data_IF_840229473703
#
_entry.id   IF_840229473703
#
_cell.length_a   1.000
_cell.length_b   1.000
_cell.length_c   1.000
_cell.angle_alpha   90.00
_cell.angle_beta   90.00
_cell.angle_gamma   90.00
#
_symmetry.space_group_name_H-M   'P 1'
#
loop_
_entity.id
_entity.type
_entity.pdbx_description
1 polymer ?
#
# COMPACT_ATOMS: atom_id res chain seq x y z
N UNK A 1 2.35 -12.16 -41.73
CA UNK A 1 3.87 -11.70 -40.91
C UNK A 1 4.54 -10.74 -40.06
N UNK A 2 3.90 -11.98 -38.69
CA UNK A 2 4.44 -11.77 -37.47
C UNK A 2 5.21 -12.66 -36.88
N UNK A 3 6.10 -12.03 -36.39
CA UNK A 3 7.25 -12.72 -35.79
C UNK A 3 7.13 -11.71 -34.66
N UNK A 4 7.36 -13.04 -33.41
CA UNK A 4 6.90 -12.55 -32.18
C UNK A 4 8.30 -12.36 -31.64
N UNK A 5 8.79 -11.42 -30.37
CA UNK A 5 10.20 -11.52 -29.94
C UNK A 5 10.02 -12.29 -28.82
N UNK A 6 10.23 -13.13 -28.88
CA UNK A 6 10.54 -14.09 -27.67
C UNK A 6 11.72 -13.38 -27.20
N UNK A 7 12.08 -13.43 -25.83
CA UNK A 7 13.17 -13.04 -25.09
C UNK A 7 13.62 -14.31 -24.21
N UNK A 8 14.32 -15.38 -24.98
CA UNK A 8 15.04 -16.16 -24.88
C UNK A 8 16.03 -15.77 -23.68
N UNK A 9 15.90 -16.59 -22.79
CA UNK A 9 16.90 -16.49 -21.90
C UNK A 9 17.30 -18.03 -22.08
N UNK A 10 18.96 -17.94 -22.69
CA UNK A 10 19.64 -19.15 -22.37
C UNK A 10 20.46 -19.29 -21.43
N UNK A 11 20.05 -20.86 -20.87
CA UNK A 11 20.90 -21.27 -20.44
C UNK A 11 22.07 -22.22 -20.85
N UNK A 12 23.45 -21.72 -19.67
CA UNK A 12 24.38 -22.07 -20.54
C UNK A 12 24.36 -23.76 -20.24
N UNK A 13 24.73 -24.31 -22.01
CA UNK A 13 24.72 -25.95 -22.17
C UNK A 13 26.33 -26.23 -21.49
N UNK A 14 25.96 -27.26 -20.68
CA UNK A 14 27.33 -28.60 -21.24
C UNK A 14 25.99 -30.08 -20.73
N UNK A 15 25.62 -30.99 -21.45
CA UNK A 15 24.82 -31.74 -21.50
C UNK A 15 25.22 -32.87 -20.94
N UNK A 16 24.50 -34.07 -20.81
CA UNK A 16 24.83 -35.25 -21.48
C UNK A 16 23.46 -35.66 -21.04
N UNK A 17 22.53 -36.81 -21.39
CA UNK A 17 21.82 -37.22 -21.38
C UNK A 17 22.35 -38.83 -21.32
N UNK A 18 21.58 -39.28 -20.01
CA UNK A 18 20.94 -41.17 -19.76
C UNK A 18 22.42 -41.77 -20.12
N UNK A 19 22.63 -42.45 -18.82
CA UNK A 19 22.86 -44.10 -18.43
C UNK A 19 22.63 -45.40 -19.14
N UNK A 20 24.17 -45.78 -19.10
CA UNK A 20 24.32 -47.16 -18.94
C UNK A 20 26.39 -47.24 -18.74
N UNK A 21 26.50 -48.26 -17.52
CA UNK A 21 27.77 -48.22 -16.88
C UNK A 21 28.03 -47.25 -15.83
N UNK A 22 28.12 -47.56 -14.83
CA UNK A 22 28.19 -48.42 -13.82
C UNK A 22 29.77 -48.76 -13.56
N UNK A 23 30.58 -48.47 -12.46
CA UNK A 23 31.13 -48.64 -11.29
C UNK A 23 32.79 -48.60 -11.73
N UNK A 24 32.97 -47.32 -11.88
CA UNK A 24 34.80 -46.96 -12.00
C UNK A 24 35.39 -45.62 -11.17
N UNK A 25 33.95 -44.97 -10.96
CA UNK A 25 33.99 -43.72 -10.40
C UNK A 25 34.66 -42.97 -8.51
N UNK A 26 34.92 -44.06 -7.79
CA UNK A 26 35.05 -43.95 -6.24
C UNK A 26 36.23 -43.92 -6.04
N UNK A 27 37.39 -43.90 -6.42
CA UNK A 27 38.88 -44.21 -6.12
C UNK A 27 39.74 -42.91 -6.70
N UNK A 28 39.26 -41.52 -7.14
CA UNK A 28 40.15 -40.53 -7.64
C UNK A 28 39.74 -39.06 -6.85
N UNK A 29 38.46 -39.09 -5.73
CA UNK A 29 38.36 -38.25 -5.56
C UNK A 29 39.06 -38.10 -4.31
N UNK A 30 40.39 -38.00 -3.89
CA UNK A 30 41.39 -37.98 -2.66
C UNK A 30 42.74 -37.03 -3.18
N UNK A 31 42.79 -36.73 -3.92
CA UNK A 31 44.01 -35.88 -4.45
C UNK A 31 43.98 -34.38 -4.57
N UNK A 32 43.08 -33.40 -4.90
CA UNK A 32 43.21 -32.24 -5.27
C UNK A 32 41.90 -31.71 -4.14
N UNK A 33 42.80 -31.22 -3.01
CA UNK A 33 42.55 -30.15 -1.90
C UNK A 33 43.64 -28.96 -2.72
N UNK A 34 43.55 -28.01 -3.52
CA UNK A 34 44.37 -26.59 -3.43
C UNK A 34 43.46 -25.56 -4.29
N UNK A 35 42.84 -24.50 -3.24
CA UNK A 35 42.14 -23.36 -3.90
C UNK A 35 42.39 -22.76 -4.53
N UNK A 36 42.53 -22.42 -6.41
CA UNK A 36 42.42 -21.38 -6.99
C UNK A 36 41.45 -19.99 -6.51
N UNK A 37 41.38 -19.07 -5.96
CA UNK A 37 40.49 -18.31 -6.23
C UNK A 37 41.20 -16.81 -7.48
N UNK A 38 39.81 -16.97 -8.65
CA UNK A 38 40.36 -16.03 -9.64
C UNK A 38 38.30 -16.51 -10.36
N UNK A 39 37.50 -15.72 -9.57
CA UNK A 39 36.00 -15.48 -10.22
C UNK A 39 36.27 -14.10 -10.63
N UNK A 40 36.35 -13.69 -11.54
CA UNK A 40 35.83 -12.51 -12.75
C UNK A 40 34.18 -12.25 -12.06
N UNK A 41 33.98 -11.27 -11.12
CA UNK A 41 32.50 -10.89 -10.99
C UNK A 41 32.39 -9.70 -11.77
N UNK A 42 31.14 -10.35 -12.61
CA UNK A 42 30.42 -9.59 -13.36
C UNK A 42 29.74 -8.49 -12.41
N UNK A 43 30.38 -7.76 -11.97
CA UNK A 43 29.56 -6.49 -11.33
C UNK A 43 28.25 -5.92 -12.14
N UNK A 44 27.26 -6.48 -12.64
CA UNK A 44 26.00 -6.16 -12.57
C UNK A 44 25.51 -4.41 -11.65
N UNK A 45 25.56 -3.27 -12.21
CA UNK A 45 25.55 -2.62 -10.99
C UNK A 45 23.88 -2.10 -11.32
N UNK A 46 22.73 -2.73 -10.68
CA UNK A 46 21.92 -2.54 -10.58
C UNK A 46 21.23 -1.10 -9.81
N UNK A 47 20.90 0.19 -10.66
CA UNK A 47 20.48 1.46 -10.06
C UNK A 47 18.86 1.10 -9.90
N UNK A 48 18.59 1.61 -8.54
CA UNK A 48 16.60 1.42 -8.20
C UNK A 48 16.72 2.87 -7.53
N UNK A 49 15.51 3.41 -8.16
CA UNK A 49 14.79 4.69 -7.70
C UNK A 49 13.64 3.73 -6.91
N UNK A 50 14.02 5.20 -5.80
CA UNK A 50 12.41 4.62 -5.13
C UNK A 50 11.86 6.07 -4.88
N UNK A 51 10.57 6.44 -4.88
CA UNK A 51 9.99 7.69 -4.15
C UNK A 51 9.30 7.48 -3.10
N UNK A 52 9.86 8.05 -1.91
CA UNK A 52 9.29 8.28 -0.66
C UNK A 52 7.64 8.95 -0.02
N UNK A 53 6.92 9.30 0.01
CA UNK A 53 5.93 9.85 0.14
C UNK A 53 5.99 9.97 1.63
N UNK A 54 4.68 10.84 2.56
CA UNK A 54 4.40 11.37 3.68
C UNK A 54 4.39 9.75 4.43
N UNK A 55 4.44 9.62 6.08
CA UNK A 55 3.90 8.98 6.50
C UNK A 55 2.35 8.31 6.48
N UNK A 56 1.70 7.43 5.77
CA UNK A 56 0.35 7.29 5.13
C UNK A 56 -0.10 5.74 5.99
N UNK A 57 -1.74 5.88 6.76
CA UNK A 57 -1.73 4.70 7.20
C UNK A 57 -2.08 3.99 6.17
N UNK A 58 -2.00 2.57 6.02
CA UNK A 58 -2.22 1.95 4.69
C UNK A 58 -2.72 0.21 5.21
N UNK A 59 -3.71 0.58 6.19
CA UNK A 59 -4.72 -0.55 6.26
C UNK A 59 -5.45 -0.69 4.95
N UNK A 60 -5.07 -1.90 4.97
CA UNK A 60 -5.48 -2.79 3.66
C UNK A 60 -7.01 -2.41 3.72
N UNK A 61 -7.38 -3.18 4.99
CA UNK A 61 -9.44 -2.59 5.07
C UNK A 61 -9.46 -1.18 4.54
N UNK A 62 -9.64 -0.17 4.67
CA UNK A 62 -9.57 0.85 4.77
C UNK A 62 -9.55 1.03 2.95
N UNK A 63 -8.45 0.92 2.43
CA UNK A 63 -8.37 0.94 0.89
C UNK A 63 -9.11 -0.20 0.37
N UNK A 64 -9.77 -1.34 0.73
CA UNK A 64 -10.56 -1.94 0.51
C UNK A 64 -12.08 -1.76 0.54
N UNK A 65 -12.18 -0.82 1.53
CA UNK A 65 -13.35 -0.45 1.76
C UNK A 65 -13.45 0.71 0.78
N UNK A 66 -12.86 1.96 0.60
CA UNK A 66 -12.96 2.90 -0.36
C UNK A 66 -13.25 2.07 -1.63
N UNK A 67 -12.76 1.31 -2.23
CA UNK A 67 -12.45 0.73 -3.31
C UNK A 67 -14.13 -0.01 -3.96
N UNK A 68 -14.73 -0.32 -2.76
CA UNK A 68 -16.10 -1.46 -2.84
C UNK A 68 -16.60 -0.13 -2.62
N UNK A 69 -17.01 1.02 -2.01
CA UNK A 69 -17.52 2.30 -1.97
C UNK A 69 -17.95 3.09 -3.21
N UNK A 70 -16.84 3.11 -3.94
CA UNK A 70 -17.34 3.70 -5.65
C UNK A 70 -18.20 2.53 -6.30
N UNK A 71 -18.58 1.55 -6.13
CA UNK A 71 -19.37 0.67 -6.57
C UNK A 71 -20.65 1.15 -5.95
N UNK A 72 -21.06 1.14 -4.67
CA UNK A 72 -22.27 2.05 -3.53
C UNK A 72 -21.86 1.98 -2.31
N UNK A 73 -22.36 2.96 -2.06
CA UNK A 73 -22.48 3.26 -0.33
C UNK A 73 -23.03 2.33 0.21
N UNK A 74 -23.99 1.41 -0.36
CA UNK A 74 -24.75 -0.03 0.53
C UNK A 74 -23.77 -1.24 0.36
N UNK A 75 -22.87 -1.33 -0.16
CA UNK A 75 -21.93 -2.30 -0.76
C UNK A 75 -20.84 -2.00 0.31
N UNK A 76 -20.24 -0.99 1.03
CA UNK A 76 -19.69 -0.60 1.69
C UNK A 76 -20.25 -0.60 3.44
N UNK A 77 -21.13 -0.55 3.37
CA UNK A 77 -21.67 -0.90 4.73
C UNK A 77 -22.23 -2.58 4.81
N UNK A 78 -22.38 -3.32 3.92
CA UNK A 78 -22.64 -4.58 4.09
C UNK A 78 -21.11 -5.11 3.67
N UNK A 79 -19.84 -4.59 3.82
CA UNK A 79 -18.55 -5.14 3.44
C UNK A 79 -18.20 -4.41 4.90
N UNK A 80 -17.94 -3.98 5.59
CA UNK A 80 -18.43 -3.35 6.99
C UNK A 80 -18.42 -4.17 7.50
N UNK A 81 -20.18 -4.49 7.79
CA UNK A 81 -20.80 -5.82 9.01
C UNK A 81 -20.01 -7.02 8.60
N UNK A 82 -19.54 -7.20 7.49
CA UNK A 82 -18.48 -8.86 7.49
C UNK A 82 -17.30 -8.58 7.57
N UNK A 83 -16.66 -7.46 8.32
CA UNK A 83 -15.41 -7.30 8.42
C UNK A 83 -15.16 -7.01 10.00
N UNK A 84 -16.16 -6.55 11.04
CA UNK A 84 -16.57 -5.92 12.00
C UNK A 84 -15.33 -6.36 13.04
N UNK A 85 -15.07 -7.89 13.33
CA UNK A 85 -13.92 -8.54 13.86
C UNK A 85 -12.38 -9.20 13.06
N UNK A 86 -12.03 -8.33 12.14
CA UNK A 86 -10.88 -8.78 11.31
C UNK A 86 -9.65 -8.46 12.14
N UNK A 87 -9.63 -7.36 12.96
CA UNK A 87 -8.38 -7.18 13.76
C UNK A 87 -7.79 -8.25 14.40
N UNK A 88 -8.56 -8.99 14.87
CA UNK A 88 -7.51 -10.51 15.51
C UNK A 88 -7.30 -10.88 15.12
N UNK A 89 -7.43 -11.19 13.27
CA UNK A 89 -6.39 -11.58 12.62
C UNK A 89 -5.21 -11.24 12.70
N UNK A 90 -4.93 -9.75 12.17
CA UNK A 90 -3.95 -8.97 12.35
C UNK A 90 -2.42 -9.07 13.04
N UNK A 91 -2.83 -9.77 14.40
CA UNK A 91 -2.07 -9.77 15.56
C UNK A 91 -1.01 -11.47 15.24
N UNK A 92 -2.03 -12.14 14.74
CA UNK A 92 -1.35 -13.83 14.50
C UNK A 92 -0.26 -14.30 13.46
N UNK A 93 -1.23 -13.22 12.08
CA UNK A 93 -0.60 -13.58 10.40
C UNK A 93 0.31 -12.91 9.89
N UNK A 94 0.64 -13.25 9.04
CA UNK A 94 2.00 -12.58 8.09
C UNK A 94 0.79 -11.42 7.24
N UNK A 95 1.43 -10.05 6.81
CA UNK A 95 0.60 -9.37 6.44
C UNK A 95 0.07 -9.98 4.72
N UNK A 96 0.90 -10.62 3.99
CA UNK A 96 0.36 -11.28 3.05
C UNK A 96 -0.66 -11.50 3.18
N UNK A 97 -1.07 -13.32 4.42
CA UNK A 97 -2.37 -13.87 4.59
C UNK A 97 -3.30 -12.68 5.05
N UNK A 98 -3.25 -11.96 5.66
CA UNK A 98 -4.31 -10.98 5.80
C UNK A 98 -4.58 -9.81 4.54
N UNK A 99 -3.76 -9.60 3.47
CA UNK A 99 -4.29 -9.27 2.24
C UNK A 99 -4.93 -9.97 1.60
N UNK A 100 -4.60 -11.73 1.64
CA UNK A 100 -5.62 -12.38 1.12
C UNK A 100 -6.65 -12.68 1.39
N UNK A 101 -6.60 -12.60 2.55
CA UNK A 101 -7.78 -12.69 3.53
C UNK A 101 -9.15 -11.60 3.24
N UNK A 102 -8.12 -10.48 3.41
CA UNK A 102 -9.51 -9.25 3.06
C UNK A 102 -9.77 -9.54 1.75
N UNK A 103 -9.07 -9.69 0.68
CA UNK A 103 -9.28 -9.93 -0.52
C UNK A 103 -10.49 -10.94 -0.75
N UNK A 104 -10.29 -12.03 -0.12
CA UNK A 104 -11.84 -13.53 -0.02
C UNK A 104 -12.76 -12.80 0.10
N UNK A 105 -12.23 -11.78 1.37
CA UNK A 105 -13.75 -10.92 1.88
C UNK A 105 -14.69 -9.76 0.92
N UNK A 106 -13.93 -9.45 -0.17
CA UNK A 106 -14.20 -8.00 -0.40
C UNK A 106 -14.68 -9.06 -1.99
N UNK A 107 -14.10 -10.02 -2.36
CA UNK A 107 -14.81 -11.39 -3.49
C UNK A 107 -16.41 -11.45 -3.18
N UNK A 108 -16.65 -11.29 -1.89
CA UNK A 108 -18.08 -11.51 -1.93
C UNK A 108 -19.27 -10.76 -2.91
N UNK A 109 -18.54 -9.46 -2.43
CA UNK A 109 -19.33 -8.18 -2.85
C UNK A 109 -18.84 -7.38 -4.44
N UNK A 110 -17.58 -8.28 -5.08
CA UNK A 110 -17.10 -8.08 -6.24
C UNK A 110 -16.61 -8.58 -6.81
N UNK A 111 -17.36 -8.76 -8.06
CA UNK A 111 -17.09 -9.75 -9.77
C UNK A 111 -15.53 -9.91 -9.70
N UNK A 112 -15.14 -10.85 -10.39
CA UNK A 112 -13.87 -11.55 -10.70
C UNK A 112 -12.92 -10.36 -11.44
N UNK A 113 -13.66 -9.35 -12.49
CA UNK A 113 -12.91 -8.40 -13.09
C UNK A 113 -12.64 -7.22 -11.82
N UNK A 114 -13.44 -6.95 -11.25
CA UNK A 114 -13.17 -6.27 -10.07
C UNK A 114 -12.57 -6.50 -9.15
N UNK A 115 -12.10 -7.75 -8.76
CA UNK A 115 -11.47 -8.40 -8.07
C UNK A 115 -9.91 -8.10 -8.59
N UNK A 116 -9.99 -8.09 -9.81
CA UNK A 116 -8.50 -7.96 -10.33
C UNK A 116 -8.13 -6.34 -10.47
N UNK A 117 -9.42 -5.41 -10.62
CA UNK A 117 -9.03 -4.29 -10.27
C UNK A 117 -8.79 -3.28 -9.46
N UNK A 118 -9.10 -4.19 -8.06
CA UNK A 118 -9.15 -4.42 -7.08
C UNK A 118 -7.26 -4.43 -6.25
N UNK A 119 -6.88 -5.64 -7.04
CA UNK A 119 -5.42 -5.95 -7.04
C UNK A 119 -4.13 -4.85 -7.13
N UNK A 120 -4.75 -4.19 -8.80
CA UNK A 120 -4.37 -3.04 -9.41
C UNK A 120 -4.49 -1.91 -8.93
N UNK A 121 -5.54 -1.50 -7.84
CA UNK A 121 -5.46 -0.30 -7.54
C UNK A 121 -4.81 -0.04 -6.22
N UNK A 122 -4.84 -1.10 -5.69
CA UNK A 122 -4.41 -1.61 -4.04
C UNK A 122 -2.40 -1.35 -4.18
N UNK A 123 -2.60 -1.63 -5.72
CA UNK A 123 -0.31 -1.73 -6.06
C UNK A 123 -0.40 -0.31 -6.79
N UNK A 124 -1.14 0.52 -6.94
CA UNK A 124 -0.87 1.70 -7.44
C UNK A 124 -1.18 2.75 -6.03
N UNK A 125 -1.70 2.13 -5.39
CA UNK A 125 -2.39 2.86 -4.19
C UNK A 125 -3.64 4.05 -4.28
N UNK A 126 -4.37 3.81 -5.03
CA UNK A 126 -5.27 4.83 -5.54
C UNK A 126 -6.12 5.30 -4.46
N UNK A 127 -6.45 4.68 -3.60
CA UNK A 127 -7.60 5.27 -2.28
C UNK A 127 -6.42 5.84 -1.18
N UNK A 128 -5.08 5.49 -1.07
CA UNK A 128 -4.31 6.05 0.34
C UNK A 128 -4.95 7.99 0.22
N UNK A 129 -4.48 8.96 -0.66
CA UNK A 129 -4.99 9.97 -0.67
C UNK A 129 -6.17 9.93 0.50
N UNK A 130 -7.72 9.38 -0.10
CA UNK A 130 -8.98 9.55 0.33
C UNK A 130 -8.77 8.96 1.97
N UNK A 131 -8.10 8.52 2.20
CA UNK A 131 -7.78 7.74 3.19
C UNK A 131 -6.83 8.65 4.51
N UNK A 132 -6.14 9.31 3.95
CA UNK A 132 -5.62 10.39 4.19
C UNK A 132 -6.26 11.03 4.65
N UNK A 133 -6.99 11.95 4.16
CA UNK A 133 -7.75 13.33 3.91
C UNK A 133 -8.79 13.03 5.40
N UNK A 134 -9.19 11.77 5.52
CA UNK A 134 -10.28 11.29 6.60
C UNK A 134 -9.01 11.70 7.91
N UNK A 135 -7.91 11.05 8.17
CA UNK A 135 -6.64 11.31 8.68
C UNK A 135 -6.56 13.13 9.38
N UNK A 136 -6.43 13.68 8.50
CA UNK A 136 -6.08 14.59 8.52
C UNK A 136 -7.23 15.62 9.03
N UNK A 137 -8.54 15.23 8.25
CA UNK A 137 -9.94 15.62 9.41
C UNK A 137 -10.10 15.45 10.96
N UNK A 138 -9.49 14.49 10.94
CA UNK A 138 -9.38 13.77 12.26
C UNK A 138 -8.23 14.69 12.96
N UNK A 139 -7.16 14.92 12.52
CA UNK A 139 -6.57 15.57 13.12
C UNK A 139 -6.79 17.16 13.48
N UNK A 140 -7.88 17.55 12.73
CA UNK A 140 -8.27 18.87 12.80
C UNK A 140 -9.57 19.01 13.72
N UNK A 141 -10.06 17.94 14.12
CA UNK A 141 -11.27 17.66 15.05
C UNK A 141 -10.63 16.54 16.17
N UNK A 142 -9.71 16.87 16.74
CA UNK A 142 -8.54 16.28 17.67
C UNK A 142 -10.01 15.35 18.85
N UNK A 143 -8.86 13.80 19.25
CA UNK A 143 -10.16 12.91 20.32
C UNK A 143 -9.87 13.60 21.21
N UNK A 144 -10.89 13.13 22.24
CA UNK A 144 -10.12 13.21 23.47
C UNK A 144 -9.30 12.31 24.05
N UNK A 145 -8.72 12.81 25.37
CA UNK A 145 -6.99 11.67 25.36
C UNK A 145 -7.59 10.29 25.64
N UNK A 146 -6.82 9.73 24.63
CA UNK A 146 -6.52 8.38 25.25
C UNK A 146 -7.70 7.43 24.43
N UNK A 147 -8.20 8.11 23.60
CA UNK A 147 -9.65 7.31 22.59
C UNK A 147 -9.34 6.53 21.40
N UNK A 148 -9.27 4.86 21.36
CA UNK A 148 -9.07 4.67 19.70
C UNK A 148 -10.12 4.83 18.75
N UNK A 149 -11.19 5.18 19.61
CA UNK A 149 -12.40 5.49 18.68
C UNK A 149 -13.28 6.91 19.37
N UNK A 150 -14.26 7.09 18.33
CA UNK A 150 -14.93 8.67 19.43
C UNK A 150 -15.80 9.02 18.52
N UNK A 151 -16.64 9.77 18.89
CA UNK A 151 -17.63 10.11 17.97
C UNK A 151 -17.77 11.58 18.55
N UNK A 152 -18.48 12.01 17.20
CA UNK A 152 -18.57 13.70 16.90
C UNK A 152 -19.86 13.88 17.26
N UNK A 153 -20.81 14.58 17.81
CA UNK A 153 -22.35 14.90 17.67
C UNK A 153 -22.20 16.80 17.73
N UNK A 154 -22.42 17.48 16.40
CA UNK A 154 -22.43 18.77 16.36
C UNK A 154 -21.22 19.28 17.43
N UNK A 155 -20.03 19.38 16.72
CA UNK A 155 -18.85 19.88 17.82
C UNK A 155 -18.86 19.19 18.42
N UNK A 156 -19.60 18.37 19.40
CA UNK A 156 -19.13 17.37 21.01
C UNK A 156 -18.77 15.95 20.82
N UNK A 157 -17.30 15.85 21.22
CA UNK A 157 -16.62 14.70 20.82
C UNK A 157 -16.87 13.70 22.45
N UNK A 158 -17.20 12.68 22.01
CA UNK A 158 -17.47 11.71 23.10
C UNK A 158 -16.40 10.22 22.83
N UNK A 159 -15.95 9.39 23.66
CA UNK A 159 -15.34 8.39 23.89
C UNK A 159 -16.11 7.31 24.46
N UNK A 160 -17.37 7.58 24.93
CA UNK A 160 -18.40 6.71 26.03
C UNK A 160 -20.01 6.71 25.22
N UNK A 161 -19.97 5.63 25.35
CA UNK A 161 -21.33 4.80 24.92
C UNK A 161 -22.58 5.87 25.46
N UNK A 162 -22.12 5.58 27.01
CA UNK A 162 -23.38 6.56 27.88
C UNK A 162 -23.41 7.85 27.66
N UNK A 163 -22.54 8.22 27.13
CA UNK A 163 -23.08 10.53 26.87
C UNK A 163 -23.53 10.23 25.56
N UNK A 164 -23.68 9.29 24.48
CA UNK A 164 -23.73 9.58 23.33
C UNK A 164 -25.52 9.69 23.41
N UNK A 165 -26.62 9.51 24.22
CA UNK A 165 -28.02 9.41 24.23
C UNK A 165 -28.05 11.63 25.23
N UNK A 166 -27.08 11.75 25.78
CA UNK A 166 -27.27 12.69 26.81
C UNK A 166 -26.49 13.97 25.42
N UNK A 167 -25.74 13.87 25.00
CA UNK A 167 -25.38 14.93 23.27
C UNK A 167 -26.62 14.56 22.38
N UNK A 168 -26.70 13.87 21.84
CA UNK A 168 -28.50 13.31 21.18
C UNK A 168 -29.10 14.25 21.59
N UNK A 169 -29.70 14.94 22.29
CA UNK A 169 -30.62 15.68 23.29
C UNK A 169 -30.45 17.05 23.39
N UNK A 170 -28.99 17.38 22.87
CA UNK A 170 -28.86 18.78 22.72
C UNK A 170 -28.07 18.99 21.21
N UNK A 171 -28.38 18.09 20.55
CA UNK A 171 -28.03 18.44 18.96
C UNK A 171 -29.12 19.39 18.25
N UNK A 172 -29.94 19.70 18.77
CA UNK A 172 -30.68 20.52 18.10
C UNK A 172 -30.38 22.19 18.23
N UNK A 173 -29.98 22.28 19.19
CA UNK A 173 -29.36 23.33 19.65
C UNK A 173 -28.24 23.97 19.14
N UNK A 174 -27.63 22.84 18.24
CA UNK A 174 -26.22 23.40 18.04
C UNK A 174 -25.63 23.64 16.36
N UNK A 175 -25.16 24.00 15.47
CA UNK A 175 -24.86 23.78 14.01
C UNK A 175 -25.51 22.27 13.18
N UNK A 176 -25.36 21.90 12.41
CA UNK A 176 -25.32 21.24 11.41
C UNK A 176 -23.75 21.33 10.99
N UNK A 177 -23.23 19.99 11.14
CA UNK A 177 -21.88 20.20 11.12
C UNK A 177 -22.06 19.76 9.59
N UNK A 178 -20.92 19.95 8.55
CA UNK A 178 -20.82 19.99 7.91
C UNK A 178 -20.67 18.50 6.99
N UNK A 179 -20.91 17.80 5.99
CA UNK A 179 -20.62 16.64 5.62
C UNK A 179 -19.65 16.65 4.12
N UNK A 180 -18.74 16.42 4.33
CA UNK A 180 -18.20 15.80 3.07
C UNK A 180 -18.49 15.37 1.90
N UNK A 181 -17.86 15.18 0.44
CA UNK A 181 -18.73 14.30 -0.40
C UNK A 181 -18.66 13.01 -0.28
N UNK A 182 -16.90 12.58 0.27
CA UNK A 182 -16.44 11.36 0.54
C UNK A 182 -16.92 10.77 1.73
N UNK A 183 -17.82 11.57 2.73
CA UNK A 183 -18.80 10.69 3.55
C UNK A 183 -19.58 9.54 3.31
N UNK A 184 -19.29 8.33 4.09
CA UNK A 184 -20.23 7.35 4.25
C UNK A 184 -20.86 7.77 5.06
N UNK A 185 -22.46 7.25 4.82
CA UNK A 185 -23.33 7.90 5.58
C UNK A 185 -24.15 6.41 5.53
N UNK A 186 -25.09 6.07 6.80
CA UNK A 186 -25.71 4.95 7.06
C UNK A 186 -27.34 5.23 5.89
N UNK A 187 -27.33 3.67 5.69
CA UNK A 187 -28.64 3.74 4.58
C UNK A 187 -29.71 4.24 5.81
N UNK A 188 -30.59 5.55 5.31
CA UNK A 188 -31.44 5.73 6.25
C UNK A 188 -32.32 6.48 5.71
N UNK A 189 -33.55 6.40 5.63
CA UNK A 189 -34.82 6.96 4.50
C UNK A 189 -34.88 8.96 5.08
N UNK A 190 -34.35 9.38 5.93
CA UNK A 190 -34.51 10.45 6.87
C UNK A 190 -33.32 10.64 6.58
N UNK A 191 -33.24 12.75 6.40
CA UNK A 191 -32.04 13.36 6.26
C UNK A 191 -32.01 14.39 7.34
N UNK A 192 -33.20 14.51 7.74
CA UNK A 192 -33.26 15.59 8.62
C UNK A 192 -33.29 15.66 10.39
N UNK A 193 -32.70 14.18 10.98
CA UNK A 193 -32.38 14.10 11.86
C UNK A 193 -30.77 14.65 12.24
N UNK A 194 -30.34 14.27 13.84
CA UNK A 194 -29.55 15.00 14.09
C UNK A 194 -28.04 14.05 13.59
N UNK A 195 -27.44 14.71 13.21
CA UNK A 195 -25.88 13.96 12.70
C UNK A 195 -25.01 13.79 13.78
N UNK A 196 -24.65 12.58 13.44
CA UNK A 196 -23.14 11.53 14.37
C UNK A 196 -22.41 10.88 13.72
N UNK A 197 -21.32 11.49 13.55
CA UNK A 197 -19.61 10.70 12.93
C UNK A 197 -18.86 10.05 14.31
N UNK A 198 -19.30 8.91 13.72
CA UNK A 198 -18.01 7.99 14.41
C UNK A 198 -16.49 8.23 13.63
N UNK A 199 -15.27 8.13 14.52
CA UNK A 199 -14.16 8.39 13.88
C UNK A 199 -13.33 6.81 14.51
N UNK A 200 -13.54 6.05 13.85
CA UNK A 200 -13.09 4.57 14.08
C UNK A 200 -11.92 3.52 13.47
N UNK A 201 -11.05 2.99 13.81
CA UNK A 201 -10.69 2.13 13.21
C UNK A 201 -11.32 0.49 12.93
N UNK A 202 -11.69 0.82 11.46
CA UNK A 202 -12.82 -0.29 11.15
C UNK A 202 -12.08 -1.90 12.15
N UNK A 203 -12.73 -3.23 11.87
CA UNK A 203 -12.55 -4.09 12.50
C UNK A 203 -11.66 -4.88 13.78
N UNK A 204 -11.69 -3.18 14.61
CA UNK A 204 -11.55 -2.98 16.25
C UNK A 204 -12.72 -3.54 16.86
N UNK A 205 -12.27 -3.87 18.32
CA UNK A 205 -13.29 -4.29 19.20
C UNK A 205 -14.21 -2.67 19.90
N UNK A 206 -13.89 -1.94 19.73
CA UNK A 206 -13.80 -0.19 19.94
C UNK A 206 -15.09 -0.09 18.94
N UNK A 207 -14.72 -0.04 17.56
CA UNK A 207 -15.58 -0.18 16.48
C UNK A 207 -16.51 -0.40 16.88
N UNK A 208 -16.83 -1.75 16.95
CA UNK A 208 -17.86 -2.79 17.03
C UNK A 208 -19.60 -2.39 17.86
N UNK A 209 -18.57 -1.84 19.21
CA UNK A 209 -19.42 -1.35 20.19
C UNK A 209 -20.13 -0.36 19.60
N UNK A 210 -19.82 0.55 19.70
CA UNK A 210 -20.07 2.00 18.89
C UNK A 210 -21.33 1.80 17.32
N UNK A 211 -20.53 0.85 16.63
CA UNK A 211 -21.37 0.28 15.73
C UNK A 211 -22.49 -0.07 15.92
N UNK A 212 -22.90 -1.22 16.41
CA UNK A 212 -24.05 -1.67 17.02
C UNK A 212 -24.54 -0.47 17.72
N UNK A 213 -24.03 0.10 18.82
CA UNK A 213 -25.18 1.07 19.53
C UNK A 213 -26.35 2.32 17.99
N UNK A 214 -25.05 3.07 16.93
CA UNK A 214 -25.43 3.73 16.26
C UNK A 214 -26.07 3.44 14.90
N UNK A 215 -25.82 1.77 14.49
CA UNK A 215 -26.53 1.48 13.36
C UNK A 215 -28.21 1.29 13.80
N UNK A 216 -28.39 0.63 15.35
CA UNK A 216 -29.77 0.28 15.84
C UNK A 216 -30.54 1.55 16.31
N UNK A 217 -29.71 2.98 16.29
CA UNK A 217 -30.19 4.39 16.07
C UNK A 217 -30.49 5.10 14.59
N UNK A 218 -29.93 4.67 14.22
CA UNK A 218 -30.08 5.46 12.34
C UNK A 218 -31.32 4.61 11.93
N UNK A 219 -31.05 3.21 12.12
CA UNK A 219 -32.07 1.68 11.50
C UNK A 219 -33.56 2.70 11.91
N UNK A 220 -33.54 3.03 13.29
CA UNK A 220 -34.89 3.92 13.70
C UNK A 220 -35.21 5.34 13.59
N UNK A 221 -34.20 5.84 12.46
CA UNK A 221 -34.61 7.05 12.07
C UNK A 221 -34.13 7.94 12.82
N UNK A 222 -33.47 7.40 13.88
CA UNK A 222 -33.59 9.00 15.23
C UNK A 222 -32.06 9.70 14.82
N UNK A 223 -30.93 9.21 13.61
CA UNK A 223 -29.79 10.08 13.47
C UNK A 223 -29.49 9.69 12.14
N UNK A 224 -28.75 10.56 11.81
CA UNK A 224 -27.83 10.13 10.53
C UNK A 224 -26.94 9.90 10.88
N UNK A 225 -26.32 8.49 11.03
CA UNK A 225 -24.97 8.00 10.94
C UNK A 225 -23.80 8.12 10.06
N UNK A 226 -22.33 8.26 10.02
CA UNK A 226 -21.41 8.83 9.28
C UNK A 226 -20.55 7.59 9.47
N UNK A 227 -19.42 7.47 9.11
CA UNK A 227 -18.41 6.61 9.24
C UNK A 227 -17.39 7.90 8.37
N UNK A 228 -16.40 7.66 9.13
CA UNK A 228 -15.03 8.54 8.76
C UNK A 228 -13.95 7.13 9.28
N UNK A 229 -13.08 7.19 8.72
CA UNK A 229 -11.36 6.59 8.92
C UNK A 229 -11.07 7.12 9.74
N UNK A 230 -10.51 6.37 11.06
CA UNK A 230 -9.18 7.34 12.16
C UNK A 230 -8.65 6.01 12.52
N UNK A 231 -7.32 6.59 12.45
CA UNK A 231 -6.25 5.64 13.35
C UNK A 231 -5.62 6.13 14.50
N UNK A 232 -5.99 5.76 15.44
CA UNK A 232 -5.40 6.84 16.52
C UNK A 232 -3.69 6.61 16.69
N UNK A 233 -3.04 5.38 16.21
CA UNK A 233 -1.19 5.07 16.67
C UNK A 233 -1.26 5.23 14.68
N UNK A 234 -0.98 6.21 14.06
CA UNK A 234 -0.02 5.93 12.15
C UNK A 234 0.95 5.40 12.19
N UNK A 235 1.16 4.56 11.91
CA UNK A 235 2.55 3.60 11.20
C UNK A 235 3.33 5.36 10.59
N UNK A 236 4.56 4.98 11.53
CA UNK A 236 5.69 5.89 11.46
C UNK A 236 6.27 5.67 9.80
N UNK A 237 5.76 4.48 8.97
CA UNK A 237 6.49 4.08 8.10
C UNK A 237 5.99 4.89 6.79
N UNK A 238 7.32 5.12 6.17
CA UNK A 238 7.12 6.12 4.99
C UNK A 238 7.00 4.86 3.99
N UNK A 239 5.81 5.39 3.03
CA UNK A 239 5.11 5.00 1.91
C UNK A 239 6.00 4.93 0.61
N UNK A 240 5.92 3.83 -0.31
CA UNK A 240 6.71 4.04 -1.56
C UNK A 240 5.61 4.29 -2.59
N UNK A 241 5.44 4.76 -3.43
CA UNK A 241 4.55 5.52 -4.53
C UNK A 241 4.75 4.30 -5.53
N UNK A 242 3.74 4.47 -6.68
CA UNK A 242 3.58 3.71 -7.72
C UNK A 242 3.51 4.13 -8.60
N UNK A 243 3.24 4.29 -10.36
CA UNK A 243 2.79 5.01 -11.13
C UNK A 243 3.88 6.20 -11.46
N UNK A 244 5.19 5.85 -11.60
CA UNK A 244 5.95 7.34 -11.57
C UNK A 244 7.08 5.94 -12.43
N UNK A 245 7.45 6.74 -13.73
CA UNK A 245 8.64 6.48 -14.73
C UNK A 245 9.75 6.88 -14.12
N UNK A 246 11.38 6.21 -13.98
CA UNK A 246 12.65 6.53 -14.02
C UNK A 246 13.36 6.35 -14.77
N UNK A 247 13.83 7.57 -15.51
CA UNK A 247 14.43 7.31 -16.32
C UNK A 247 15.77 7.81 -15.99
N UNK A 248 17.13 7.00 -17.18
CA UNK A 248 18.26 6.89 -17.11
C UNK A 248 18.78 7.75 -18.45
N UNK A 249 18.32 9.24 -18.56
CA UNK A 249 18.98 9.97 -19.26
C UNK A 249 20.92 10.46 -19.69
N UNK A 250 21.85 9.85 -20.49
CA UNK A 250 22.55 9.93 -21.13
C UNK A 250 22.80 11.62 -21.29
N UNK A 251 23.62 12.11 -20.18
CA UNK A 251 24.21 13.55 -20.09
C UNK A 251 25.24 14.24 -21.29
N UNK A 252 25.67 13.00 -21.93
CA UNK A 252 26.92 13.42 -22.61
C UNK A 252 26.89 12.56 -24.18
N UNK A 253 26.08 12.69 -24.77
CA UNK A 253 26.19 12.47 -26.13
C UNK A 253 27.24 12.56 -27.16
N UNK A 254 28.28 13.24 -26.70
CA UNK A 254 29.51 13.73 -27.53
C UNK A 254 30.39 11.98 -27.33
N UNK A 255 30.46 11.41 -28.47
CA UNK A 255 31.67 10.51 -28.43
C UNK A 255 32.90 10.96 -28.60
N UNK A 256 33.83 11.28 -28.23
CA UNK A 256 35.54 11.59 -27.76
C UNK A 256 36.04 10.28 -28.97
N UNK A 257 36.49 10.31 -30.20
CA UNK A 257 36.76 10.12 -30.68
C UNK A 257 38.49 10.25 -30.59
N UNK A 258 39.39 9.26 -29.91
CA UNK A 258 40.74 9.63 -30.00
C UNK A 258 41.11 8.83 -30.78
N UNK A 259 42.07 9.34 -31.92
CA UNK A 259 42.38 9.04 -32.77
C UNK A 259 43.38 8.49 -32.27
N UNK A 260 43.65 6.66 -32.96
CA UNK A 260 45.01 5.82 -32.13
C UNK A 260 45.78 6.13 -32.94
N UNK A 261 46.00 6.93 -34.11
CA UNK A 261 47.33 7.38 -35.03
C UNK A 261 48.33 7.91 -34.25
N UNK A 262 48.20 8.58 -33.25
CA UNK A 262 49.08 9.45 -32.14
C UNK A 262 49.62 8.15 -31.04
N UNK A 263 50.11 7.14 -31.33
CA UNK A 263 51.09 6.85 -30.24
C UNK A 263 52.27 7.42 -31.03
N UNK A 264 52.53 8.57 -30.56
CA UNK A 264 53.37 8.47 -29.77
C UNK A 264 54.35 8.30 -28.88
N UNK A 265 55.22 7.34 -28.62
CA UNK A 265 55.83 6.54 -27.48
C UNK A 265 56.28 7.81 -26.39
N UNK A 266 55.34 8.11 -25.24
CA UNK A 266 55.43 8.50 -24.08
C UNK A 266 55.04 7.87 -23.16
N UNK A 267 55.61 6.93 -22.28
CA UNK A 267 55.70 6.70 -20.99
C UNK A 267 54.03 6.46 -20.82
N UNK A 268 53.96 5.17 -20.62
CA UNK A 268 52.96 3.55 -19.53
C UNK A 268 53.25 4.34 -18.14
N UNK A 269 52.76 5.15 -17.79
CA UNK A 269 52.61 5.65 -16.72
C UNK A 269 51.11 6.97 -16.16
N UNK A 270 50.00 6.96 -16.82
CA UNK A 270 49.23 8.01 -16.57
C UNK A 270 47.90 7.17 -16.86
N UNK A 271 47.42 6.11 -17.03
CA UNK A 271 46.14 5.70 -17.76
C UNK A 271 45.88 4.68 -16.30
N UNK A 272 45.63 5.52 -15.08
CA UNK A 272 44.66 4.55 -14.37
C UNK A 272 44.41 5.57 -13.44
N UNK A 273 43.39 6.28 -13.39
CA UNK A 273 42.30 6.92 -11.94
C UNK A 273 41.86 8.18 -12.99
N UNK A 274 40.57 7.88 -13.84
CA UNK A 274 39.94 8.70 -14.72
C UNK A 274 38.10 8.07 -14.16
N UNK A 275 37.94 7.90 -13.06
CA UNK A 275 36.33 7.62 -12.65
C UNK A 275 35.80 8.46 -12.63
N UNK A 276 34.69 7.86 -14.08
CA UNK A 276 33.71 8.78 -14.84
C UNK A 276 32.81 9.09 -13.43
N UNK A 277 32.59 10.00 -12.58
CA UNK A 277 32.03 10.96 -12.20
C UNK A 277 30.78 10.76 -12.58
N UNK A 278 29.82 9.78 -12.63
CA UNK A 278 28.67 9.83 -13.17
C UNK A 278 27.36 10.40 -12.05
N UNK A 279 27.66 11.62 -12.60
CA UNK A 279 27.07 12.55 -11.94
C UNK A 279 24.86 12.65 -12.40
N UNK A 280 24.37 11.86 -11.81
CA UNK A 280 23.09 11.43 -11.89
C UNK A 280 22.45 12.34 -11.71
N UNK A 281 21.66 13.58 -12.38
CA UNK A 281 20.74 14.08 -11.98
C UNK A 281 19.52 13.17 -11.85
N UNK A 282 18.87 13.03 -10.76
CA UNK A 282 17.12 12.37 -10.92
C UNK A 282 16.49 13.40 -11.38
N UNK A 283 15.84 13.53 -12.24
CA UNK A 283 14.70 14.38 -12.84
C UNK A 283 13.64 13.52 -12.84
N UNK A 284 12.45 13.85 -11.63
CA UNK A 284 10.82 13.59 -11.78
C UNK A 284 10.19 14.12 -12.64
N UNK A 285 9.94 13.28 -13.61
CA UNK A 285 9.04 14.29 -14.83
C UNK A 285 7.59 13.69 -14.35
N UNK A 286 6.55 14.76 -14.10
CA UNK A 286 5.30 14.36 -13.87
C UNK A 286 4.34 14.29 -14.72
#
# INVERSE_FOLDING_TARGET
MFSSITCLWLPCQFGLKYFWFGLLLNLLAALWKTPMKGGIASFCNQRSGKLPNQPMDNSFLFLNSEFIAEDGNEKFWQFLETVRELTVYKQGDSEHSYYNLILKKAGQFLSNLQINLLKFALAIRAYSPTVQMFQQIAADEPPPEGCGAFVVIHEKHTCKTNEIKKLLKKATKRPRPYLFKGDHKFPTLKEDGPVVVLYAEMGTKEFVKFHKILSEKAQKEEIVYILRHYVQKPSSRKMYLSGYGVELAIKSTEYKAVDDTQVKDVLYHRIWYQSVLLCVVVSIVF
#
